data_IF_824163986886
#
_entry.id   IF_824163986886
#
_cell.length_a   1.000
_cell.length_b   1.000
_cell.length_c   1.000
_cell.angle_alpha   90.00
_cell.angle_beta   90.00
_cell.angle_gamma   90.00
#
_symmetry.space_group_name_H-M   'P 1'
#
loop_
_entity.id
_entity.type
_entity.pdbx_description
1 polymer ?
#
# COMPACT_ATOMS: atom_id res chain seq x y z
N UNK A 1 -68.62 -37.34 7.58
CA UNK A 1 -68.76 -35.63 8.46
C UNK A 1 -66.67 -35.92 8.26
N UNK A 2 -66.73 -34.91 7.72
CA UNK A 2 -65.10 -35.26 7.47
C UNK A 2 -64.60 -33.63 8.07
N UNK A 3 -63.84 -33.09 8.93
CA UNK A 3 -63.79 -31.91 9.82
C UNK A 3 -63.01 -31.17 8.84
N UNK A 4 -62.71 -29.95 8.09
CA UNK A 4 -62.17 -28.72 7.36
C UNK A 4 -60.68 -28.59 8.16
N UNK A 5 -59.33 -28.68 7.72
CA UNK A 5 -58.47 -28.33 8.64
C UNK A 5 -58.75 -26.80 8.31
N UNK A 6 -58.35 -26.11 9.42
CA UNK A 6 -57.95 -24.67 9.31
C UNK A 6 -56.25 -24.68 9.29
N UNK A 7 -56.21 -23.73 7.92
CA UNK A 7 -54.85 -23.38 7.59
C UNK A 7 -54.10 -22.24 8.44
N UNK A 8 -53.26 -22.91 9.22
CA UNK A 8 -52.41 -22.14 9.88
C UNK A 8 -52.00 -20.68 8.83
N UNK A 9 -52.21 -19.52 8.61
CA UNK A 9 -51.50 -18.52 8.41
C UNK A 9 -50.53 -18.04 9.09
N UNK A 10 -48.91 -17.71 8.35
CA UNK A 10 -48.11 -17.59 8.80
C UNK A 10 -47.78 -16.09 9.65
N UNK A 11 -47.41 -16.06 10.78
CA UNK A 11 -47.43 -14.86 11.41
C UNK A 11 -47.03 -14.15 10.91
N UNK A 12 -47.77 -12.85 11.09
CA UNK A 12 -47.62 -11.33 10.65
C UNK A 12 -46.42 -11.35 11.11
N UNK A 13 -45.33 -10.42 10.47
CA UNK A 13 -43.97 -9.60 11.02
C UNK A 13 -44.47 -8.83 12.29
N UNK A 14 -44.09 -8.66 13.47
CA UNK A 14 -44.44 -8.07 14.33
C UNK A 14 -43.84 -6.30 13.55
N UNK A 15 -44.66 -5.57 13.15
CA UNK A 15 -44.56 -4.28 12.62
C UNK A 15 -43.64 -3.21 13.68
N UNK A 16 -42.28 -2.78 13.56
CA UNK A 16 -42.00 -2.07 14.38
C UNK A 16 -42.99 -0.58 14.94
N UNK A 17 -43.62 -0.46 16.10
CA UNK A 17 -44.64 0.97 16.13
C UNK A 17 -43.61 2.07 15.92
N UNK A 18 -43.78 2.38 14.85
CA UNK A 18 -43.08 4.16 14.68
C UNK A 18 -43.00 5.07 15.21
N UNK A 19 -44.03 5.09 15.99
CA UNK A 19 -43.93 6.26 17.58
C UNK A 19 -43.02 6.18 18.71
N UNK A 20 -42.36 4.85 18.52
CA UNK A 20 -41.65 4.56 19.24
C UNK A 20 -40.01 4.68 18.92
N UNK A 21 -40.04 3.94 17.39
CA UNK A 21 -38.54 4.22 16.79
C UNK A 21 -38.17 5.32 16.02
N UNK A 22 -39.24 6.77 15.72
CA UNK A 22 -39.18 7.87 15.27
C UNK A 22 -38.70 8.75 16.21
N UNK A 23 -39.10 8.41 17.47
CA UNK A 23 -38.39 9.47 18.23
C UNK A 23 -36.60 8.99 19.32
N UNK A 24 -35.86 7.90 18.71
CA UNK A 24 -35.08 6.87 19.15
C UNK A 24 -34.06 8.14 19.06
N UNK A 25 -33.69 8.49 20.34
CA UNK A 25 -32.15 9.37 20.53
C UNK A 25 -31.27 9.16 19.23
N UNK A 26 -29.94 9.82 18.76
CA UNK A 26 -29.34 9.48 17.43
C UNK A 26 -28.02 8.55 18.25
N UNK A 27 -27.76 9.02 19.81
CA UNK A 27 -26.79 8.39 20.44
C UNK A 27 -27.04 7.05 20.47
N UNK A 28 -28.35 6.52 20.46
CA UNK A 28 -29.21 4.88 20.61
C UNK A 28 -28.96 4.14 19.64
N UNK A 29 -29.00 5.09 18.62
CA UNK A 29 -29.25 4.65 17.04
C UNK A 29 -27.54 4.05 16.89
N UNK A 30 -26.72 5.37 17.02
CA UNK A 30 -25.46 5.12 16.89
C UNK A 30 -25.08 3.46 17.29
N UNK A 31 -25.25 3.75 18.93
CA UNK A 31 -24.85 2.51 19.52
C UNK A 31 -25.70 1.24 19.29
N UNK A 32 -26.74 0.81 18.95
CA UNK A 32 -27.28 -0.15 18.11
C UNK A 32 -26.45 -0.69 16.97
N UNK A 33 -26.76 0.53 15.94
CA UNK A 33 -25.65 0.27 15.16
C UNK A 33 -24.69 -0.21 14.81
N UNK A 34 -23.36 0.34 15.94
CA UNK A 34 -21.89 -0.44 16.38
C UNK A 34 -22.01 -2.10 16.53
N UNK A 35 -23.43 -2.16 16.83
CA UNK A 35 -23.32 -3.82 17.02
C UNK A 35 -23.10 -4.99 15.91
N UNK A 36 -23.34 -3.89 14.55
CA UNK A 36 -23.77 -4.53 12.95
C UNK A 36 -22.08 -4.75 12.78
N UNK A 37 -21.80 -5.95 11.66
CA UNK A 37 -20.29 -5.74 11.25
C UNK A 37 -20.41 -4.89 10.16
N UNK A 38 -19.22 -4.44 9.67
CA UNK A 38 -19.47 -3.11 9.16
C UNK A 38 -19.65 -3.61 7.22
N UNK A 39 -19.57 -4.47 6.94
CA UNK A 39 -19.71 -5.29 5.67
C UNK A 39 -21.88 -4.96 5.59
N UNK A 40 -22.48 -4.85 6.50
CA UNK A 40 -24.08 -4.64 6.55
C UNK A 40 -24.06 -3.10 6.59
N UNK A 41 -23.22 -2.22 7.07
CA UNK A 41 -23.32 -0.56 6.72
C UNK A 41 -22.93 -0.26 5.76
N UNK A 42 -21.47 -0.73 5.04
CA UNK A 42 -21.73 -0.47 3.01
C UNK A 42 -22.99 -1.36 2.47
N UNK A 43 -23.82 -2.14 2.74
CA UNK A 43 -24.66 -2.19 1.94
C UNK A 43 -26.31 -1.14 1.65
N UNK A 44 -25.91 -0.85 3.47
CA UNK A 44 -27.12 0.37 3.58
C UNK A 44 -26.82 1.94 3.44
N UNK A 45 -25.51 1.83 3.38
CA UNK A 45 -25.14 3.56 3.42
C UNK A 45 -25.82 4.07 2.05
N UNK A 46 -26.27 3.26 1.21
CA UNK A 46 -26.99 3.68 0.05
C UNK A 46 -28.29 4.22 0.37
N UNK A 47 -29.26 3.65 1.47
CA UNK A 47 -30.41 4.11 1.51
C UNK A 47 -30.63 5.46 2.45
N UNK A 48 -30.17 5.91 3.13
CA UNK A 48 -30.13 7.42 4.01
C UNK A 48 -29.09 8.05 4.11
N UNK A 49 -28.63 9.22 3.95
CA UNK A 49 -28.35 10.28 4.62
C UNK A 49 -27.64 9.84 6.05
N UNK A 50 -28.35 9.52 6.89
CA UNK A 50 -27.89 9.67 8.14
C UNK A 50 -26.79 8.36 8.37
N UNK A 51 -27.17 7.33 7.51
CA UNK A 51 -26.37 5.92 7.88
C UNK A 51 -25.05 6.19 7.07
N UNK A 52 -25.23 6.94 5.82
CA UNK A 52 -23.69 7.73 4.93
C UNK A 52 -22.93 8.37 5.81
N UNK A 53 -22.94 9.54 6.92
CA UNK A 53 -22.92 9.92 7.72
C UNK A 53 -22.31 9.60 9.13
N UNK A 54 -23.12 8.62 9.56
CA UNK A 54 -23.12 7.61 10.65
C UNK A 54 -21.98 6.90 10.41
N UNK A 55 -21.67 6.45 9.44
CA UNK A 55 -19.97 5.58 9.15
C UNK A 55 -18.95 6.44 9.63
N UNK A 56 -18.93 7.55 9.41
CA UNK A 56 -17.79 8.51 9.62
C UNK A 56 -17.69 9.58 11.01
N UNK A 57 -18.76 9.02 11.83
CA UNK A 57 -18.96 9.70 13.11
C UNK A 57 -17.72 9.33 14.14
N UNK A 58 -17.36 10.30 15.49
CA UNK A 58 -16.34 9.82 15.68
C UNK A 58 -16.36 8.42 16.95
N UNK A 59 -17.95 8.73 17.33
CA UNK A 59 -18.30 7.58 18.22
C UNK A 59 -18.60 7.13 17.50
N UNK A 60 -18.88 6.78 16.03
CA UNK A 60 -19.02 5.02 15.49
C UNK A 60 -17.64 4.23 15.21
N UNK A 61 -16.52 5.49 14.48
CA UNK A 61 -15.20 4.87 14.06
C UNK A 61 -14.97 4.36 15.59
N UNK A 62 -14.99 4.93 16.77
CA UNK A 62 -13.81 4.51 18.26
C UNK A 62 -14.12 2.84 18.67
N UNK A 63 -15.90 2.84 18.49
CA UNK A 63 -16.45 1.59 18.33
C UNK A 63 -16.11 0.88 17.59
N UNK A 64 -15.86 1.11 16.47
CA UNK A 64 -15.18 0.08 15.10
C UNK A 64 -14.00 0.11 15.02
N UNK A 65 -13.22 0.98 15.85
CA UNK A 65 -11.48 0.53 15.31
C UNK A 65 -11.11 -0.60 15.94
N UNK A 66 -11.41 -0.50 17.44
CA UNK A 66 -11.42 -2.23 18.40
C UNK A 66 -11.55 -3.09 17.43
N UNK A 67 -12.79 -3.37 16.29
CA UNK A 67 -12.68 -4.40 15.81
C UNK A 67 -12.20 -4.23 13.76
N UNK A 68 -11.63 -3.41 14.08
CA UNK A 68 -11.63 -3.15 12.53
C UNK A 68 -9.89 -3.64 11.67
N UNK A 69 -9.44 -4.88 12.99
CA UNK A 69 -8.96 -6.36 12.53
C UNK A 69 -9.91 -7.32 11.44
N UNK A 70 -11.10 -6.84 11.13
CA UNK A 70 -12.15 -7.58 10.56
C UNK A 70 -11.83 -7.49 9.06
N UNK A 71 -11.19 -6.31 8.87
CA UNK A 71 -10.93 -6.18 7.09
C UNK A 71 -9.63 -7.06 7.01
N UNK A 72 -9.96 -7.99 5.60
CA UNK A 72 -8.57 -8.91 5.19
C UNK A 72 -7.32 -7.68 4.60
N UNK A 73 -6.46 -7.70 4.63
CA UNK A 73 -5.71 -7.15 4.11
C UNK A 73 -4.90 -8.25 2.60
N UNK A 74 -4.47 -7.36 1.51
CA UNK A 74 -4.52 -7.97 -0.08
C UNK A 74 -3.01 -7.21 -0.38
N UNK A 75 -2.71 -8.48 -1.64
CA UNK A 75 -2.15 -7.65 -1.87
C UNK A 75 -3.05 -7.62 -3.34
N UNK A 76 -1.97 -6.03 -4.17
CA UNK A 76 -2.64 -5.70 -5.18
C UNK A 76 -1.88 -5.86 -6.33
N UNK A 77 -2.56 -6.43 -7.50
CA UNK A 77 -1.61 -6.21 -8.90
C UNK A 77 -2.03 -5.73 -9.58
N UNK A 78 -1.18 -4.80 -10.05
CA UNK A 78 -1.87 -3.62 -11.27
C UNK A 78 -0.77 -3.94 -12.65
N UNK A 79 -1.48 -3.61 -13.57
CA UNK A 79 -0.74 -3.62 -15.00
C UNK A 79 -1.25 -2.74 -15.83
N UNK A 80 -0.29 -2.33 -16.94
CA UNK A 80 -0.79 -1.24 -17.88
C UNK A 80 -1.47 -2.05 -18.69
N UNK A 81 -1.58 -2.46 -19.17
CA UNK A 81 -2.50 -3.09 -20.34
C UNK A 81 -4.11 -3.26 -19.62
N UNK A 82 -4.58 -3.59 -17.89
CA UNK A 82 -5.67 -3.40 -17.02
C UNK A 82 -5.53 -2.55 -16.19
N UNK A 83 -5.71 -0.60 -16.60
CA UNK A 83 -5.17 -0.14 -15.81
C UNK A 83 -6.40 0.22 -14.44
N UNK A 84 -7.32 -0.29 -14.43
CA UNK A 84 -8.67 -0.18 -13.80
C UNK A 84 -8.93 -1.34 -13.17
N UNK A 85 -8.56 -2.17 -13.55
CA UNK A 85 -8.39 -3.91 -12.93
C UNK A 85 -7.43 -4.38 -11.91
N UNK A 86 -7.82 -4.52 -10.81
CA UNK A 86 -6.46 -4.81 -9.61
C UNK A 86 -7.22 -6.29 -8.96
N UNK A 87 -6.33 -7.62 -9.46
CA UNK A 87 -6.54 -8.85 -8.69
C UNK A 87 -5.86 -8.45 -7.54
N UNK A 88 -7.24 -9.33 -6.17
CA UNK A 88 -6.47 -9.22 -5.19
C UNK A 88 -5.78 -10.67 -4.53
N UNK A 89 -4.40 -10.98 -3.82
CA UNK A 89 -4.61 -11.78 -3.81
C UNK A 89 -4.77 -11.54 -1.86
N UNK A 90 -4.90 -12.51 -1.27
CA UNK A 90 -5.32 -12.60 -0.04
C UNK A 90 -4.38 -13.88 1.13
N UNK A 91 -3.76 -12.60 1.76
CA UNK A 91 -2.34 -13.51 2.56
C UNK A 91 -2.47 -14.37 3.57
N UNK A 92 -4.24 -13.87 4.21
CA UNK A 92 -4.32 -14.55 5.14
C UNK A 92 -5.70 -16.67 4.96
N UNK A 93 -5.89 -16.51 4.19
CA UNK A 93 -6.49 -17.40 2.72
C UNK A 93 -5.06 -18.09 2.13
N UNK A 94 -4.15 -17.26 1.73
CA UNK A 94 -3.27 -17.89 0.82
C UNK A 94 -4.31 -18.19 -0.91
N UNK A 95 -4.93 -17.30 -0.94
CA UNK A 95 -5.86 -17.50 -1.96
C UNK A 95 -6.18 -16.33 -3.10
N UNK A 96 -6.13 -16.18 -3.87
CA UNK A 96 -6.94 -15.34 -5.19
C UNK A 96 -8.54 -15.31 -4.57
N UNK A 97 -8.90 -14.08 -4.90
CA UNK A 97 -10.05 -13.69 -4.82
C UNK A 97 -10.84 -13.74 -6.26
N UNK A 98 -12.08 -13.76 -6.06
CA UNK A 98 -12.83 -14.34 -7.37
C UNK A 98 -13.20 -12.66 -7.90
N UNK A 99 -13.24 -11.88 -6.89
CA UNK A 99 -13.67 -10.31 -8.01
C UNK A 99 -12.44 -9.76 -7.64
N UNK A 100 -12.21 -9.17 -8.57
CA UNK A 100 -11.15 -7.73 -8.30
C UNK A 100 -11.43 -6.60 -8.02
N UNK A 101 -10.66 -5.76 -7.37
CA UNK A 101 -10.83 -4.49 -7.10
C UNK A 101 -10.88 -3.76 -8.18
N UNK A 102 -11.75 -2.78 -8.52
CA UNK A 102 -12.04 -2.08 -9.56
C UNK A 102 -11.57 -0.28 -9.08
N UNK A 103 -10.76 0.60 -9.75
CA UNK A 103 -10.99 2.06 -9.88
C UNK A 103 -12.18 2.99 -10.05
N UNK A 104 -12.76 3.21 -9.28
CA UNK A 104 -13.79 4.27 -9.89
C UNK A 104 -13.60 5.56 -10.78
N UNK A 105 -11.98 5.81 -10.79
CA UNK A 105 -11.54 7.10 -10.79
C UNK A 105 -11.82 6.90 -12.76
N UNK A 106 -12.28 8.18 -12.90
CA UNK A 106 -12.44 8.74 -14.10
C UNK A 106 -10.71 8.47 -15.04
N UNK A 107 -10.58 7.47 -15.30
CA UNK A 107 -8.64 7.10 -15.53
C UNK A 107 -9.25 7.95 -17.34
N UNK A 108 -8.67 9.27 -17.52
CA UNK A 108 -8.94 9.27 -18.85
C UNK A 108 -7.79 8.65 -19.87
N UNK A 109 -7.37 7.71 -19.92
CA UNK A 109 -6.16 7.05 -20.92
C UNK A 109 -5.71 5.87 -20.06
N UNK A 110 -5.05 5.00 -20.57
CA UNK A 110 -4.09 4.15 -20.53
C UNK A 110 -2.67 4.29 -20.03
N UNK A 111 -2.35 5.60 -19.97
CA UNK A 111 -1.47 6.69 -19.14
C UNK A 111 -1.27 6.48 -17.40
N UNK A 112 -2.51 6.33 -17.24
CA UNK A 112 -2.77 6.52 -15.99
C UNK A 112 -2.40 4.96 -14.77
N UNK A 113 -1.45 5.33 -14.15
CA UNK A 113 -1.41 3.73 -13.28
C UNK A 113 -1.28 4.41 -11.93
N UNK A 114 -1.22 3.00 -11.71
CA UNK A 114 -1.08 2.95 -9.58
C UNK A 114 -0.19 3.22 -9.38
N UNK A 115 0.14 4.54 -8.89
CA UNK A 115 1.58 4.57 -8.86
C UNK A 115 2.00 4.74 -7.23
N UNK A 116 1.57 4.87 -6.33
CA UNK A 116 2.26 4.17 -4.58
C UNK A 116 0.75 4.03 -3.98
N UNK A 117 0.53 3.23 -3.26
CA UNK A 117 -0.23 2.83 -1.86
C UNK A 117 0.26 2.56 -0.47
N UNK A 118 -0.07 2.93 0.02
CA UNK A 118 -0.10 3.00 1.89
C UNK A 118 -1.22 3.20 3.00
N UNK A 119 -1.41 1.93 3.61
CA UNK A 119 -2.10 2.06 4.55
C UNK A 119 -4.16 2.30 4.05
N UNK A 120 -3.84 1.97 2.84
CA UNK A 120 -5.68 1.68 2.59
C UNK A 120 -5.81 2.71 1.30
N UNK A 121 -5.01 4.32 1.49
CA UNK A 121 -5.10 4.91 -0.07
C UNK A 121 -4.09 4.40 -0.98
N UNK A 122 -5.21 4.80 -2.02
CA UNK A 122 -4.20 4.55 -3.36
C UNK A 122 -3.61 5.28 -4.39
N UNK A 123 -2.35 6.10 -4.32
CA UNK A 123 -2.22 7.49 -5.16
C UNK A 123 -2.00 7.24 -6.57
N UNK A 124 -2.99 7.56 -7.93
CA UNK A 124 -2.63 7.33 -9.05
C UNK A 124 -2.35 8.70 -9.35
N UNK A 125 -1.04 8.47 -10.60
CA UNK A 125 -0.90 9.47 -11.70
C UNK A 125 -1.39 9.72 -12.55
N UNK A 126 -2.03 10.90 -13.27
CA UNK A 126 -3.00 11.20 -14.11
C UNK A 126 -2.03 11.90 -15.33
N UNK A 127 -0.98 11.90 -15.82
CA UNK A 127 -0.13 13.22 -16.87
C UNK A 127 -0.99 13.97 -17.75
N UNK A 128 -2.05 14.05 -18.18
CA UNK A 128 -2.39 14.43 -19.23
C UNK A 128 -3.22 15.06 -18.54
N UNK A 129 -4.22 15.17 -17.11
CA UNK A 129 -4.51 15.86 -16.35
C UNK A 129 -4.23 16.86 -15.27
N UNK A 130 -2.32 16.60 -15.48
CA UNK A 130 -1.25 17.21 -14.88
C UNK A 130 -1.46 17.19 -12.89
N UNK A 131 -2.04 16.17 -12.99
CA UNK A 131 -2.48 15.64 -11.75
C UNK A 131 -2.57 14.73 -11.09
N UNK A 132 -2.12 14.21 -9.66
CA UNK A 132 -2.26 12.84 -8.76
C UNK A 132 -3.65 12.63 -8.29
N UNK A 133 -4.74 11.85 -8.51
CA UNK A 133 -5.46 11.42 -7.48
C UNK A 133 -5.43 10.56 -6.43
N UNK A 134 -5.46 10.95 -4.98
CA UNK A 134 -5.57 10.05 -3.86
C UNK A 134 -6.76 9.09 -3.51
N UNK A 135 -7.05 8.36 -3.74
CA UNK A 135 -8.50 7.56 -3.62
C UNK A 135 -8.64 6.73 -2.44
N UNK A 136 -9.20 6.40 -1.41
CA UNK A 136 -9.67 5.58 -0.80
C UNK A 136 -11.03 5.09 -0.92
N UNK A 137 -10.77 3.99 -1.73
CA UNK A 137 -11.88 3.29 -2.41
C UNK A 137 -13.28 2.58 -1.47
N UNK A 138 -12.99 2.58 -0.13
CA UNK A 138 -13.47 1.37 0.68
C UNK A 138 -14.99 2.63 1.06
N UNK A 139 -14.16 3.81 1.60
CA UNK A 139 -14.77 5.30 1.37
C UNK A 139 -15.57 5.84 0.70
N UNK A 140 -15.24 5.33 -0.85
CA UNK A 140 -15.46 5.77 -1.77
C UNK A 140 -15.47 7.90 -1.86
N UNK A 141 -14.02 7.71 -1.56
CA UNK A 141 -13.87 8.97 -1.37
C UNK A 141 -12.35 8.97 -2.38
N UNK A 142 -12.05 10.48 -3.24
CA UNK A 142 -11.18 11.14 -3.67
C UNK A 142 -11.00 11.86 -3.93
N UNK A 143 -9.93 12.47 -4.47
CA UNK A 143 -9.17 13.88 -4.20
C UNK A 143 -8.19 14.02 -5.11
N UNK A 144 -8.24 15.27 -6.43
CA UNK A 144 -7.79 15.23 -7.13
C UNK A 144 -6.66 16.44 -6.36
N UNK A 145 -5.31 16.46 -6.58
CA UNK A 145 -4.09 17.03 -6.33
C UNK A 145 -3.27 17.45 -7.53
N UNK A 146 -3.00 18.92 -8.18
CA UNK A 146 -3.29 19.42 -9.45
C UNK A 146 -1.15 19.36 -8.97
N UNK A 147 -0.25 19.04 -10.12
CA UNK A 147 0.69 18.90 -9.99
C UNK A 147 1.38 20.51 -9.38
N UNK A 148 2.74 20.31 -8.60
CA UNK A 148 3.14 22.10 -8.34
C UNK A 148 3.69 22.68 -9.51
N UNK A 149 4.05 22.09 -10.67
CA UNK A 149 4.60 22.91 -11.71
C UNK A 149 4.10 21.52 -13.26
N UNK A 150 3.95 22.52 -14.35
CA UNK A 150 4.10 22.12 -15.53
C UNK A 150 5.22 22.45 -16.33
N UNK A 151 5.71 21.29 -16.88
CA UNK A 151 5.94 19.36 -17.13
C UNK A 151 6.47 19.23 -15.20
N UNK A 152 6.21 17.94 -14.76
CA UNK A 152 5.74 17.89 -13.59
C UNK A 152 6.62 15.74 -13.72
N UNK A 153 7.95 16.06 -14.55
CA UNK A 153 8.50 14.58 -14.48
C UNK A 153 9.42 14.21 -13.45
N UNK A 154 8.67 13.80 -12.58
CA UNK A 154 8.88 12.89 -11.36
C UNK A 154 9.37 11.80 -11.61
N UNK A 155 10.50 11.46 -10.62
CA UNK A 155 10.93 9.70 -11.11
C UNK A 155 10.73 9.32 -10.16
N UNK A 156 10.65 9.24 -8.54
CA UNK A 156 9.90 9.35 -7.42
C UNK A 156 8.81 9.37 -6.78
N UNK A 157 7.85 8.78 -6.42
CA UNK A 157 6.52 9.04 -5.80
C UNK A 157 6.52 8.14 -4.60
N UNK A 158 5.55 8.87 -3.91
CA UNK A 158 5.81 7.68 -2.33
C UNK A 158 4.53 8.46 -1.97
N UNK A 159 3.60 8.01 -1.33
CA UNK A 159 2.52 8.19 -0.83
C UNK A 159 2.88 7.65 0.61
N UNK A 160 3.03 8.49 1.80
CA UNK A 160 2.44 8.27 3.25
C UNK A 160 1.10 8.77 3.89
N UNK A 161 0.35 7.70 4.28
CA UNK A 161 -0.79 8.50 5.24
C UNK A 161 -0.54 7.86 6.80
N UNK A 162 -0.52 9.36 7.67
CA UNK A 162 -0.88 9.02 8.86
C UNK A 162 -1.90 9.31 9.92
N UNK A 163 -2.09 8.90 11.11
CA UNK A 163 -3.78 9.31 11.66
C UNK A 163 -3.90 10.77 11.27
N UNK A 164 -3.40 11.64 10.60
CA UNK A 164 -3.92 12.87 11.01
C UNK A 164 -4.29 13.34 9.47
N UNK A 165 -3.74 12.88 8.45
CA UNK A 165 -3.57 12.89 7.26
C UNK A 165 -2.64 12.19 6.43
N UNK A 166 -2.38 12.44 4.63
CA UNK A 166 -1.48 11.85 3.97
C UNK A 166 -0.33 13.03 3.77
N UNK A 167 0.84 12.40 3.06
CA UNK A 167 1.84 13.18 2.41
C UNK A 167 2.15 12.67 1.11
N UNK A 168 2.42 13.36 0.18
CA UNK A 168 2.78 13.04 -1.03
C UNK A 168 4.03 13.42 -1.43
N UNK A 169 5.43 12.50 -1.49
CA UNK A 169 6.36 12.50 -1.95
C UNK A 169 6.88 12.82 -3.18
N UNK A 170 7.39 13.59 -3.75
CA UNK A 170 8.15 13.11 -5.01
C UNK A 170 9.62 14.01 -5.57
N UNK A 171 10.04 13.18 -6.06
CA UNK A 171 11.20 13.77 -6.40
C UNK A 171 11.43 14.22 -7.86
N UNK A 172 11.94 15.00 -8.21
CA UNK A 172 12.14 15.48 -9.65
C UNK A 172 13.76 15.72 -10.23
N UNK A 173 13.90 15.42 -11.10
CA UNK A 173 15.15 15.67 -12.15
C UNK A 173 14.87 16.61 -12.89
N UNK A 174 15.34 17.87 -13.21
CA UNK A 174 14.74 19.12 -14.17
C UNK A 174 16.66 19.74 -14.48
N UNK A 175 16.59 19.51 -15.67
CA UNK A 175 18.46 20.07 -16.45
C UNK A 175 19.21 20.08 -15.58
N UNK A 176 19.58 19.01 -14.87
CA UNK A 176 20.98 18.76 -13.95
C UNK A 176 20.74 18.99 -12.53
N UNK A 177 19.52 19.84 -12.08
CA UNK A 177 19.62 19.90 -10.72
C UNK A 177 18.05 19.16 -10.05
N UNK A 178 17.91 18.60 -8.70
CA UNK A 178 17.10 17.60 -8.47
C UNK A 178 16.15 18.60 -7.63
N UNK A 179 14.68 18.18 -7.60
CA UNK A 179 14.41 18.96 -6.51
C UNK A 179 13.16 18.26 -5.93
N UNK A 180 12.74 18.55 -4.72
CA UNK A 180 12.14 17.57 -4.02
C UNK A 180 10.89 18.40 -3.51
N UNK A 181 9.94 17.67 -3.76
CA UNK A 181 8.18 18.15 -3.74
C UNK A 181 7.73 17.33 -2.32
N UNK A 182 6.86 18.10 -1.50
CA UNK A 182 6.31 17.26 -0.62
C UNK A 182 4.85 17.94 -0.41
N UNK A 183 4.09 17.44 -0.65
CA UNK A 183 2.15 17.44 -0.56
C UNK A 183 1.75 16.92 0.75
N UNK A 184 1.21 18.34 1.76
CA UNK A 184 0.91 17.92 2.82
C UNK A 184 -1.03 18.04 2.97
N UNK A 185 -1.87 16.88 2.98
CA UNK A 185 -2.76 16.90 2.82
C UNK A 185 -3.89 17.73 3.65
N UNK A 186 -3.18 18.79 5.13
CA UNK A 186 -3.77 19.32 5.99
C UNK A 186 -3.47 20.64 5.25
N UNK A 187 -2.56 21.04 4.96
CA UNK A 187 -2.57 22.48 4.40
C UNK A 187 -2.90 22.55 2.62
N UNK A 188 -2.83 21.57 2.60
CA UNK A 188 -3.50 21.00 1.06
C UNK A 188 -2.01 21.92 0.09
N UNK A 189 -1.33 22.23 0.81
CA UNK A 189 -0.23 22.84 -0.29
C UNK A 189 1.23 21.57 -0.67
N UNK A 190 1.56 22.04 -1.97
CA UNK A 190 3.22 21.92 -2.00
C UNK A 190 4.37 22.67 -1.31
N UNK A 191 5.06 22.02 -1.20
CA UNK A 191 6.82 22.76 -0.93
C UNK A 191 7.73 22.17 -1.47
N UNK A 192 8.50 22.66 -1.78
CA UNK A 192 9.34 22.38 -3.18
C UNK A 192 10.63 22.78 -1.91
N UNK A 193 11.45 21.61 -1.82
CA UNK A 193 13.00 22.19 -1.40
C UNK A 193 14.15 21.71 -1.99
N UNK A 194 15.27 21.72 -1.87
CA UNK A 194 16.62 21.07 -2.44
C UNK A 194 16.33 19.68 -2.73
N UNK A 195 16.46 19.52 -3.95
CA UNK A 195 17.25 17.71 -3.83
C UNK A 195 18.30 17.75 -3.75
N UNK A 196 18.32 15.83 -3.86
CA UNK A 196 19.54 15.17 -2.72
C UNK A 196 20.61 15.29 -4.25
N UNK A 197 21.81 15.16 -4.26
CA UNK A 197 22.81 15.80 -5.51
C UNK A 197 23.17 14.01 -5.70
N UNK A 198 23.56 13.09 -5.24
CA UNK A 198 23.42 11.20 -5.28
C UNK A 198 22.34 11.49 -6.00
N UNK A 199 22.69 10.34 -7.22
CA UNK A 199 21.80 9.60 -7.69
C UNK A 199 21.06 8.27 -6.99
N UNK A 200 19.74 8.55 -6.50
CA UNK A 200 19.11 7.65 -6.25
C UNK A 200 18.79 6.72 -7.22
N UNK A 201 18.53 5.65 -6.99
CA UNK A 201 18.28 4.17 -7.85
C UNK A 201 16.97 4.18 -9.02
N UNK A 202 17.67 4.69 -10.07
CA UNK A 202 17.78 5.85 -11.02
C UNK A 202 16.16 5.59 -11.86
N UNK A 203 15.19 4.28 -11.33
CA UNK A 203 14.24 4.06 -11.53
C UNK A 203 12.62 3.74 -10.77
N UNK A 204 11.82 4.16 -11.38
CA UNK A 204 10.28 4.17 -11.01
C UNK A 204 9.64 3.31 -10.68
N UNK A 205 10.39 2.29 -9.94
CA UNK A 205 9.69 1.01 -8.91
C UNK A 205 9.46 0.67 -7.54
N UNK A 206 10.83 1.40 -6.91
CA UNK A 206 10.26 0.93 -5.74
C UNK A 206 10.37 2.48 -4.96
N UNK A 207 9.45 2.46 -4.25
CA UNK A 207 8.42 4.01 -3.23
C UNK A 207 9.95 3.72 -2.20
N UNK A 208 9.72 4.87 -1.56
CA UNK A 208 10.14 5.84 -0.48
C UNK A 208 9.97 4.81 0.81
N UNK A 209 11.00 4.37 1.62
CA UNK A 209 10.30 3.82 2.80
C UNK A 209 10.02 4.35 3.90
N UNK A 210 8.81 4.63 4.57
CA UNK A 210 8.46 5.22 5.60
C UNK A 210 9.05 4.62 6.89
N UNK A 211 10.15 5.46 7.61
CA UNK A 211 10.06 4.59 9.12
C UNK A 211 10.84 5.57 9.60
N UNK A 212 10.58 6.13 11.32
CA UNK A 212 10.74 7.05 12.71
C UNK A 212 10.46 8.22 11.75
N UNK A 213 9.56 8.35 11.14
CA UNK A 213 9.53 9.96 10.40
C UNK A 213 9.85 10.46 9.39
N UNK A 214 10.90 9.84 8.95
CA UNK A 214 11.86 10.08 7.40
C UNK A 214 11.12 8.74 6.25
N UNK A 215 11.68 9.33 5.21
CA UNK A 215 11.47 8.37 3.94
C UNK A 215 13.07 8.35 3.71
N UNK A 216 13.31 6.69 3.92
CA UNK A 216 14.45 6.14 3.28
C UNK A 216 15.00 5.57 2.14
N UNK A 217 15.49 5.70 1.30
CA UNK A 217 16.24 5.39 0.20
C UNK A 217 17.47 4.87 -0.37
N UNK A 218 17.90 3.47 -1.45
CA UNK A 218 18.89 3.54 -1.56
C UNK A 218 19.65 4.23 -2.70
N UNK A 219 20.86 4.49 -2.88
CA UNK A 219 21.53 5.18 -3.60
C UNK A 219 21.88 3.95 -5.27
N UNK A 220 22.10 4.56 -5.83
CA UNK A 220 23.07 3.89 -6.92
C UNK A 220 24.04 3.57 -6.28
N UNK A 221 24.84 2.49 -7.06
CA UNK A 221 26.50 2.20 -7.30
C UNK A 221 27.52 3.26 -6.83
N UNK A 222 28.14 3.69 -5.95
CA UNK A 222 28.57 2.91 -4.49
C UNK A 222 27.11 2.70 -3.53
N UNK A 223 26.68 1.44 -3.03
CA UNK A 223 25.13 1.85 -2.21
C UNK A 223 25.34 2.27 -1.07
N UNK A 224 24.54 3.35 -0.79
CA UNK A 224 24.50 3.66 0.28
C UNK A 224 23.11 4.08 1.04
N UNK A 225 22.57 4.76 2.23
CA UNK A 225 21.46 4.26 2.58
C UNK A 225 21.01 6.42 2.72
N UNK A 226 20.00 6.89 2.52
CA UNK A 226 20.03 8.27 2.74
C UNK A 226 18.65 8.77 2.98
N UNK A 227 18.07 9.15 3.88
CA UNK A 227 17.05 9.99 4.32
C UNK A 227 16.39 11.27 4.43
N UNK A 228 14.87 10.91 4.02
CA UNK A 228 14.68 12.47 4.01
C UNK A 228 13.65 12.79 4.62
N UNK A 229 13.56 13.90 6.14
CA UNK A 229 13.09 14.01 7.12
C UNK A 229 11.83 14.82 6.96
N UNK A 230 10.82 14.34 7.02
CA UNK A 230 9.56 15.21 6.23
C UNK A 230 8.70 16.13 7.19
N UNK A 231 9.42 16.30 8.29
CA UNK A 231 9.07 17.61 9.05
C UNK A 231 10.05 18.75 8.92
N UNK A 232 11.50 18.35 9.25
CA UNK A 232 12.59 19.51 8.77
C UNK A 232 12.67 19.40 7.42
N UNK A 233 12.21 18.47 6.31
CA UNK A 233 13.10 18.49 5.30
C UNK A 233 14.04 18.58 4.28
N UNK A 234 14.75 18.01 4.94
CA UNK A 234 16.47 17.80 4.95
C UNK A 234 16.64 17.01 4.90
N UNK A 235 17.70 16.16 3.33
CA UNK A 235 18.53 15.01 3.14
C UNK A 235 19.58 14.66 4.28
N UNK A 236 19.72 13.50 4.86
CA UNK A 236 20.85 12.89 5.43
C UNK A 236 20.94 11.94 4.95
N UNK A 237 22.36 11.52 4.88
CA UNK A 237 23.21 9.93 4.42
C UNK A 237 23.28 9.59 5.70
N UNK A 238 22.72 8.33 6.08
CA UNK A 238 22.75 7.42 6.80
C UNK A 238 24.26 6.81 7.32
N UNK A 239 24.62 6.72 8.74
CA UNK A 239 25.67 6.69 9.16
C UNK A 239 26.23 4.76 9.11
N UNK A 240 24.81 4.37 8.94
CA UNK A 240 24.72 2.83 8.99
C UNK A 240 25.37 2.58 7.93
N UNK A 241 26.67 1.94 7.79
CA UNK A 241 27.37 1.23 6.28
C UNK A 241 26.75 0.11 5.56
N UNK A 242 26.41 0.17 4.48
CA UNK A 242 26.01 -0.90 3.76
C UNK A 242 26.93 -2.20 3.66
N UNK A 243 26.30 -3.25 3.77
CA UNK A 243 27.21 -4.69 3.24
C UNK A 243 27.66 -4.57 2.11
N UNK A 244 29.39 -4.91 2.62
CA UNK A 244 30.17 -5.20 1.40
C UNK A 244 29.19 -5.99 0.04
N UNK A 245 30.21 -6.01 -1.05
CA UNK A 245 29.99 -6.84 -2.24
C UNK A 245 28.01 -6.62 -2.56
N UNK A 246 27.08 -5.25 -2.13
CA UNK A 246 26.24 -5.29 -3.25
C UNK A 246 26.06 -5.08 -4.41
N UNK A 247 25.02 -6.10 -5.16
CA UNK A 247 24.90 -5.82 -6.69
C UNK A 247 23.22 -5.49 -6.97
N UNK A 248 22.63 -5.42 -5.65
CA UNK A 248 21.50 -4.76 -5.33
C UNK A 248 20.79 -4.20 -4.01
N UNK A 249 20.26 -3.20 -4.13
CA UNK A 249 20.30 -3.11 -2.77
C UNK A 249 18.28 -2.48 -2.30
N UNK A 250 17.77 -2.91 -1.58
CA UNK A 250 16.19 -2.70 -2.02
C UNK A 250 15.79 -2.21 -0.30
N UNK A 251 15.26 -1.32 0.60
CA UNK A 251 15.04 -0.99 1.92
C UNK A 251 13.03 -1.31 2.00
N UNK A 252 12.94 -2.17 3.06
CA UNK A 252 11.07 -2.76 3.70
C UNK A 252 11.50 -2.26 5.26
N UNK A 253 10.43 -1.45 5.34
CA UNK A 253 10.11 -1.32 7.12
C UNK A 253 8.88 -1.68 7.53
N UNK A 254 9.28 -2.57 8.46
CA UNK A 254 7.96 -2.52 9.01
C UNK A 254 7.53 -1.61 10.43
N UNK A 255 5.98 -0.98 9.70
CA UNK A 255 5.72 -0.11 10.43
C UNK A 255 4.89 -0.46 11.70
N UNK A 256 5.22 0.09 12.80
CA UNK A 256 3.90 -0.25 14.00
C UNK A 256 2.75 0.21 14.02
N UNK A 257 1.95 -0.66 13.24
CA UNK A 257 0.35 -0.80 13.61
C UNK A 257 -0.12 -0.11 14.76
N UNK A 258 -0.78 0.35 15.21
CA UNK A 258 -1.57 1.50 16.45
C UNK A 258 -1.19 0.03 17.55
N UNK A 259 -0.56 -0.58 17.36
CA UNK A 259 -0.55 -1.64 18.94
C UNK A 259 1.06 -1.40 18.85
N UNK A 260 2.25 -0.70 18.87
CA UNK A 260 2.69 -0.37 19.74
C UNK A 260 4.37 -1.43 19.28
N UNK A 261 3.93 -1.96 18.21
CA UNK A 261 5.40 -2.63 17.68
C UNK A 261 6.16 -1.70 17.58
N UNK A 262 7.69 -2.21 17.86
CA UNK A 262 8.75 -1.31 17.44
C UNK A 262 9.30 -1.88 16.04
N UNK A 263 9.30 -0.39 15.40
CA UNK A 263 9.18 0.20 13.95
C UNK A 263 10.60 -1.01 13.57
N UNK A 264 10.90 -1.58 12.58
CA UNK A 264 12.10 -1.95 11.93
C UNK A 264 12.27 -1.54 10.34
N UNK A 265 13.42 -1.31 10.17
CA UNK A 265 14.21 -1.32 8.87
C UNK A 265 14.77 -2.37 8.58
N UNK A 266 14.41 -3.23 7.11
CA UNK A 266 15.16 -4.29 6.66
C UNK A 266 15.95 -3.39 5.42
N UNK A 267 17.25 -4.42 5.52
CA UNK A 267 17.80 -4.54 3.94
C UNK A 267 17.93 -5.66 3.22
N UNK A 268 16.98 -5.80 1.71
CA UNK A 268 17.32 -6.80 0.98
C UNK A 268 18.26 -6.76 -0.29
N UNK A 269 19.50 -7.13 -0.09
CA UNK A 269 20.61 -7.25 -0.93
C UNK A 269 20.91 -8.38 -1.13
N UNK A 270 21.09 -8.18 -3.06
CA UNK A 270 21.98 -9.07 -4.06
C UNK A 270 23.60 -9.73 -3.17
N UNK A 271 24.14 -10.34 -3.11
CA UNK A 271 25.67 -10.33 -3.08
C UNK A 271 26.14 -11.02 -4.27
N UNK A 272 26.54 -10.37 -4.58
CA UNK A 272 27.44 -10.69 -6.25
C UNK A 272 29.05 -10.53 -6.40
N UNK A 273 29.33 -10.92 -7.57
CA UNK A 273 30.45 -10.31 -8.19
C UNK A 273 30.97 -10.05 -9.74
N UNK A 274 31.19 -8.74 -10.15
CA UNK A 274 31.23 -7.91 -11.33
C UNK A 274 29.58 -7.90 -11.85
N UNK A 275 28.70 -7.78 -10.71
CA UNK A 275 27.48 -6.89 -11.21
C UNK A 275 26.42 -8.40 -11.22
N UNK A 276 26.89 -9.68 -10.55
CA UNK A 276 25.94 -10.76 -11.07
C UNK A 276 25.97 -11.23 -9.98
N UNK A 277 24.51 -11.00 -8.92
CA UNK A 277 23.88 -11.29 -7.77
C UNK A 277 23.73 -13.06 -7.64
N UNK A 278 24.64 -13.65 -6.45
CA UNK A 278 24.48 -15.21 -6.62
C UNK A 278 23.96 -15.51 -5.32
N UNK A 279 23.30 -14.72 -4.37
CA UNK A 279 22.87 -14.48 -3.54
C UNK A 279 21.73 -13.61 -2.73
N UNK A 280 20.85 -13.87 -2.24
CA UNK A 280 20.33 -12.55 -1.49
C UNK A 280 19.98 -12.75 -0.32
N UNK A 281 20.03 -12.00 0.77
CA UNK A 281 20.14 -11.44 1.96
C UNK A 281 19.18 -10.14 2.43
N UNK A 282 18.51 -10.93 3.87
CA UNK A 282 18.34 -9.71 4.55
C UNK A 282 18.69 -9.38 5.73
N UNK A 283 18.97 -7.99 5.86
CA UNK A 283 19.87 -7.41 7.30
C UNK A 283 19.05 -7.02 7.63
N UNK A 284 18.64 -6.57 9.03
CA UNK A 284 17.68 -5.55 10.02
C UNK A 284 18.82 -4.77 10.46
N UNK A 285 17.69 -3.51 10.78
CA UNK A 285 18.78 -2.38 11.49
C UNK A 285 18.97 -2.74 12.97
N UNK A 286 19.96 -2.62 13.23
CA UNK A 286 20.24 -2.68 14.72
C UNK A 286 20.20 -1.74 15.75
N UNK A 287 20.01 -1.48 16.69
CA UNK A 287 19.92 -0.12 17.83
C UNK A 287 21.35 0.22 17.69
N UNK A 288 22.64 0.17 17.83
CA UNK A 288 23.66 0.27 17.28
C UNK A 288 23.93 0.95 16.15
N UNK A 289 22.91 1.51 14.52
CA UNK A 289 23.07 1.48 13.66
C UNK A 289 23.77 0.88 12.74
N UNK A 290 23.47 -0.60 13.10
CA UNK A 290 24.74 -1.72 12.01
C UNK A 290 23.64 -2.48 11.37
N UNK A 291 24.20 -3.13 10.02
CA UNK A 291 23.04 -4.27 9.72
C UNK A 291 23.58 -5.37 9.75
N UNK A 292 22.32 -5.74 10.63
CA UNK A 292 22.41 -7.00 11.49
C UNK A 292 21.93 -8.43 10.02
N UNK A 293 22.95 -9.21 9.99
CA UNK A 293 22.44 -10.58 9.05
C UNK A 293 21.22 -11.26 9.67
N UNK A 294 19.76 -11.10 8.84
CA UNK A 294 18.28 -11.89 9.60
C UNK A 294 18.16 -12.75 8.70
N UNK A 295 17.77 -13.45 7.62
CA UNK A 295 18.07 -13.88 6.92
C UNK A 295 18.62 -14.54 5.91
N UNK A 296 18.13 -15.68 4.80
CA UNK A 296 19.26 -15.72 3.77
C UNK A 296 18.04 -16.50 2.44
N UNK A 297 17.67 -16.02 1.04
CA UNK A 297 16.83 -16.98 0.11
C UNK A 297 17.64 -17.96 0.05
N UNK A 298 16.81 -18.93 0.56
CA UNK A 298 17.31 -20.59 0.05
C UNK A 298 17.71 -20.54 -1.39
N UNK A 299 18.72 -21.59 -1.47
CA UNK A 299 19.67 -21.63 -2.87
C UNK A 299 18.47 -21.36 -4.39
N UNK A 300 17.69 -22.62 -4.22
CA UNK A 300 16.96 -22.61 -5.47
C UNK A 300 15.94 -21.64 -5.65
N UNK A 301 15.42 -21.11 -4.44
CA UNK A 301 14.41 -20.24 -4.91
C UNK A 301 15.93 -18.89 -5.29
N UNK A 302 16.70 -18.43 -4.90
CA UNK A 302 17.36 -17.61 -5.05
C UNK A 302 18.25 -17.68 -6.53
N UNK A 303 17.91 -18.83 -7.58
CA UNK A 303 18.95 -19.28 -8.44
C UNK A 303 17.26 -18.81 -9.55
N UNK A 304 16.08 -19.38 -9.08
CA UNK A 304 14.95 -19.38 -9.62
C UNK A 304 15.25 -17.76 -10.01
N UNK A 305 14.97 -16.44 -9.09
CA UNK A 305 14.99 -15.39 -9.25
C UNK A 305 15.77 -14.49 -9.89
N UNK A 306 16.84 -14.70 -9.41
CA UNK A 306 18.30 -14.15 -10.11
C UNK A 306 18.36 -14.42 -11.59
N UNK A 307 17.51 -15.64 -12.23
CA UNK A 307 17.64 -16.17 -13.21
C UNK A 307 16.76 -15.29 -14.21
N UNK A 308 16.03 -14.76 -13.45
CA UNK A 308 14.89 -14.19 -13.94
C UNK A 308 14.96 -12.26 -14.12
N UNK A 309 15.70 -11.62 -13.11
CA UNK A 309 16.19 -10.15 -13.21
C UNK A 309 17.49 -10.42 -13.28
N UNK A 310 18.50 -11.46 -14.25
CA UNK A 310 19.83 -11.07 -14.75
C UNK A 310 19.98 -9.71 -15.56
N UNK A 311 21.05 -9.11 -15.21
CA UNK A 311 21.71 -7.74 -15.75
C UNK A 311 20.11 -6.69 -15.53
N UNK A 312 19.16 -6.96 -14.82
CA UNK A 312 18.02 -6.35 -14.90
C UNK A 312 17.34 -6.08 -13.20
N UNK A 313 18.30 -6.13 -12.45
CA UNK A 313 18.45 -6.10 -10.92
C UNK A 313 17.54 -4.41 -10.52
N UNK A 314 17.74 -3.80 -11.61
CA UNK A 314 16.49 -2.15 -11.44
C UNK A 314 14.96 -2.30 -11.75
N UNK A 315 14.70 -3.40 -11.68
CA UNK A 315 13.27 -3.65 -11.89
C UNK A 315 13.21 -4.39 -10.83
N UNK A 316 13.47 -4.86 -9.72
CA UNK A 316 13.49 -5.58 -8.40
C UNK A 316 13.05 -4.46 -7.39
N UNK A 317 11.77 -4.62 -6.93
CA UNK A 317 11.77 -3.85 -6.33
C UNK A 317 10.98 -4.61 -4.63
N UNK A 318 11.00 -3.64 -3.60
CA UNK A 318 10.83 -4.35 -2.15
C UNK A 318 9.71 -3.62 -1.00
N UNK A 319 8.74 -4.56 -0.91
CA UNK A 319 8.03 -3.75 0.50
C UNK A 319 7.29 -4.91 1.31
N UNK A 320 6.79 -4.39 1.92
CA UNK A 320 6.23 -4.69 3.97
C UNK A 320 4.40 -4.57 3.58
N UNK A 321 4.20 -6.41 3.67
CA UNK A 321 2.87 -6.47 4.11
C UNK A 321 2.64 -7.82 5.04
N UNK A 322 1.71 -7.09 6.06
CA UNK A 322 1.46 -7.55 6.98
C UNK A 322 2.48 -9.38 7.86
N UNK A 323 2.93 -9.18 8.68
CA UNK A 323 4.25 -9.64 8.36
C UNK A 323 5.26 -10.29 7.52
N UNK A 324 5.20 -10.04 6.62
CA UNK A 324 5.77 -10.51 5.21
C UNK A 324 6.79 -9.24 4.43
N UNK A 325 7.72 -9.93 3.97
CA UNK A 325 8.57 -9.00 3.07
C UNK A 325 8.07 -9.91 1.86
N UNK A 326 8.30 -8.97 0.65
CA UNK A 326 8.02 -9.48 -0.52
C UNK A 326 8.87 -8.84 -1.38
N UNK A 327 9.73 -9.74 -1.94
CA UNK A 327 10.61 -9.31 -3.06
C UNK A 327 9.79 -9.47 -4.98
N UNK A 328 9.74 -8.42 -5.62
CA UNK A 328 9.17 -8.65 -6.44
C UNK A 328 10.15 -8.10 -7.89
N UNK A 329 9.46 -8.23 -9.09
CA UNK A 329 10.24 -7.86 -10.23
C UNK A 329 9.38 -7.47 -11.59
N UNK A 330 9.97 -6.06 -12.29
CA UNK A 330 8.81 -5.57 -13.29
C UNK A 330 8.14 -6.33 -13.89
N UNK A 331 9.87 -7.26 -14.39
CA UNK A 331 9.30 -8.19 -15.94
C UNK A 331 8.74 -9.60 -15.17
N UNK A 332 8.46 -9.84 -14.03
CA UNK A 332 7.66 -11.04 -13.45
C UNK A 332 6.39 -11.24 -12.71
N UNK A 333 5.65 -11.93 -12.64
CA UNK A 333 4.25 -12.11 -11.82
C UNK A 333 4.39 -12.33 -10.50
N UNK A 334 5.50 -13.59 -10.51
CA UNK A 334 5.42 -14.24 -9.29
C UNK A 334 6.39 -13.54 -8.65
N UNK A 335 5.54 -13.64 -6.89
CA UNK A 335 6.09 -12.54 -5.86
C UNK A 335 6.90 -14.03 -5.07
N UNK A 336 8.67 -13.72 -4.45
CA UNK A 336 9.18 -14.38 -3.60
C UNK A 336 8.79 -13.58 -2.09
N UNK A 337 8.60 -14.31 -1.22
CA UNK A 337 8.33 -13.53 -0.39
C UNK A 337 8.82 -14.19 1.48
N UNK A 338 9.51 -13.63 2.45
CA UNK A 338 9.71 -13.84 3.57
C UNK A 338 8.73 -13.86 4.31
N UNK A 339 8.37 -15.17 5.18
CA UNK A 339 7.36 -14.42 6.34
C UNK A 339 7.70 -14.79 7.70
N UNK A 340 8.02 -13.50 8.08
CA UNK A 340 8.88 -13.29 9.27
C UNK A 340 8.09 -13.68 10.68
N UNK A 341 7.12 -14.79 11.22
CA UNK A 341 6.84 -15.07 11.62
C UNK A 341 7.08 -16.42 11.74
N UNK A 342 7.47 -17.26 10.76
CA UNK A 342 8.24 -18.52 10.91
C UNK A 342 9.29 -18.77 10.06
N UNK A 343 10.25 -17.40 10.05
CA UNK A 343 11.38 -17.28 9.28
C UNK A 343 11.60 -18.17 8.18
N UNK A 344 10.27 -18.18 7.01
CA UNK A 344 9.97 -19.14 6.07
C UNK A 344 9.75 -18.61 4.77
N UNK A 345 10.84 -19.03 3.90
CA UNK A 345 10.46 -18.32 2.26
C UNK A 345 9.28 -19.05 1.52
N UNK A 346 8.82 -18.30 0.54
CA UNK A 346 7.59 -19.01 -0.34
C UNK A 346 7.39 -17.71 -1.45
N UNK A 347 6.44 -19.11 -2.42
CA UNK A 347 6.20 -18.29 -3.69
C UNK A 347 5.14 -18.03 -3.48
N UNK A 348 4.66 -16.64 -3.88
CA UNK A 348 3.13 -16.45 -4.54
C UNK A 348 2.66 -17.01 -5.57
N UNK A 349 1.40 -17.90 -5.87
CA UNK A 349 0.91 -18.41 -6.99
C UNK A 349 0.88 -17.53 -7.86
N UNK A 350 0.92 -17.61 -9.11
CA UNK A 350 0.87 -17.08 -10.56
C UNK A 350 -0.69 -16.48 -10.31
N UNK A 351 -0.92 -15.16 -10.34
CA UNK A 351 -2.27 -14.84 -10.79
C UNK A 351 -3.45 -15.47 -11.76
N UNK A 352 -4.53 -15.67 -11.55
CA UNK A 352 -5.24 -16.87 -12.64
C UNK A 352 -5.66 -15.93 -13.94
N UNK A 353 -5.57 -14.69 -13.27
CA UNK A 353 -6.08 -13.94 -14.69
C UNK A 353 -4.96 -13.44 -15.73
N UNK A 354 -3.30 -13.93 -15.40
CA UNK A 354 -2.88 -13.46 -16.44
C UNK A 354 -2.63 -14.15 -17.80
N UNK A 355 -1.97 -13.19 -18.63
CA UNK A 355 -2.14 -14.28 -20.04
C UNK A 355 -0.82 -15.33 -20.05
N UNK A 356 -0.64 -16.47 -20.86
CA UNK A 356 0.35 -17.51 -20.68
C UNK A 356 1.46 -16.76 -21.26
N UNK A 357 1.19 -16.06 -22.18
CA UNK A 357 2.10 -14.88 -22.82
C UNK A 357 2.16 -13.72 -21.94
N UNK A 358 2.74 -13.10 -21.23
CA UNK A 358 2.97 -11.95 -20.36
C UNK A 358 3.94 -10.88 -21.48
N UNK A 359 3.85 -9.84 -21.07
CA UNK A 359 5.09 -7.90 -20.97
C UNK A 359 4.96 -7.98 -20.02
N UNK A 360 6.54 -7.05 -19.79
CA UNK A 360 6.79 -6.47 -18.28
C UNK A 360 5.65 -5.52 -18.06
N UNK A 361 5.28 -4.93 -16.91
CA UNK A 361 4.59 -4.19 -16.20
C UNK A 361 3.81 -4.64 -14.75
N UNK A 362 4.71 -5.49 -14.26
CA UNK A 362 3.78 -6.29 -13.14
C UNK A 362 3.84 -5.22 -11.68
N UNK A 363 3.15 -4.32 -11.06
CA UNK A 363 3.29 -3.58 -9.92
C UNK A 363 2.72 -4.56 -8.62
N UNK A 364 3.12 -4.49 -7.36
CA UNK A 364 2.68 -5.44 -6.47
C UNK A 364 2.29 -4.05 -5.56
N UNK A 365 1.58 -4.28 -4.78
CA UNK A 365 1.18 -3.59 -3.98
C UNK A 365 0.86 -3.40 -2.59
N UNK A 366 0.90 -3.30 -1.67
CA UNK A 366 0.44 -3.23 -0.11
C UNK A 366 -0.57 -2.92 -0.11
N UNK A 367 -2.18 -3.39 0.23
CA UNK A 367 -3.28 -3.24 0.85
C UNK A 367 -3.99 -3.65 1.73
N UNK A 368 -3.65 -2.48 3.05
CA UNK A 368 -4.17 -2.65 4.02
C UNK A 368 -5.52 -1.51 4.25
N UNK A 369 -6.54 -2.31 4.02
CA UNK A 369 -8.02 -1.60 4.10
C UNK A 369 -7.83 -0.54 5.23
N UNK A 370 -8.28 0.99 5.08
CA UNK A 370 -8.19 1.33 6.33
C UNK A 370 -9.81 2.18 5.70
N UNK A 371 -10.99 2.05 6.73
CA UNK A 371 -11.90 3.03 5.78
C UNK A 371 -11.92 4.94 6.37
N UNK A 372 -11.40 4.57 7.50
CA UNK A 372 -11.04 6.24 8.22
C UNK A 372 -10.27 7.07 7.31
N UNK A 373 -9.14 6.42 6.94
CA UNK A 373 -8.12 7.15 6.26
C UNK A 373 -8.73 8.29 5.13
N UNK A 374 -8.44 9.56 5.92
CA UNK A 374 -9.21 10.89 5.18
C UNK A 374 -8.21 10.99 3.98
N UNK A 375 -9.05 11.63 2.75
CA UNK A 375 -8.44 11.73 1.62
C UNK A 375 -8.76 13.49 1.17
#
# INVERSE_FOLDING_TARGET
MITAQSHMTPSSSSDMDPGIWSKLPEELMELILSFLPLKNFFNIRSTCKTFRSMVFSPCFISKHTSSLQSFSSFLLLSHPYSPRRFPLYDSNLNAWRKRALYSSVSLPSSASLLSSSYNGLLCFSLPTSSSFVVSNLLASTEREIKFPKYPFPFELLTLVSTPFGYSIFALCSQSSSKSTYLYDSRSHSWTESDGFEPILNDRHHQEGVYYKGALYFTTAEPFSIVSFDLEKRVWRRSEAEVPGELTLARLVSENGGEGGGNERLYLIGGIGVSGITKMLKVWELGLGNEWLEYDRVPEMMCRKFTSVCYHNYQHVYCFWHQGMICICCYTWPEILYFKSSRRTWHWLPKSPSLPDKWSCGFRWFSFIPNLYASV
#
